data_IF_505603277967
#
_entry.id   IF_505603277967
#
_cell.length_a   1.000
_cell.length_b   1.000
_cell.length_c   1.000
_cell.angle_alpha   90.00
_cell.angle_beta   90.00
_cell.angle_gamma   90.00
#
_symmetry.space_group_name_H-M   'P 1'
#
loop_
_entity.id
_entity.type
_entity.pdbx_description
1 polymer ?
#
# COMPACT_ATOMS: atom_id res chain seq x y z
N UNK A 1 -6.37 7.82 5.24
CA UNK A 1 -5.87 6.49 4.76
C UNK A 1 -7.25 6.37 3.65
N UNK A 2 -6.82 5.06 3.14
CA UNK A 2 -7.51 5.15 1.95
C UNK A 2 -8.32 4.06 1.28
N UNK A 3 -9.68 4.26 0.98
CA UNK A 3 -10.09 3.04 0.51
C UNK A 3 -10.47 3.13 -0.51
N UNK A 4 -9.58 3.01 -1.57
CA UNK A 4 -9.93 2.73 -3.16
C UNK A 4 -9.71 0.92 -3.16
N UNK A 5 -10.72 0.40 -3.78
CA UNK A 5 -10.10 -0.76 -4.36
C UNK A 5 -8.61 -1.20 -4.26
N UNK A 6 -7.83 -0.47 -5.08
CA UNK A 6 -6.83 -0.37 -5.09
C UNK A 6 -5.61 -0.77 -3.83
N UNK A 7 -5.95 -0.54 -2.52
CA UNK A 7 -5.60 -0.85 -1.47
C UNK A 7 -6.13 -2.18 -1.01
N UNK A 8 -5.62 -2.98 -0.07
CA UNK A 8 -6.00 -3.95 0.71
C UNK A 8 -6.64 -3.58 2.19
N UNK A 9 -7.76 -3.49 2.96
CA UNK A 9 -7.92 -3.20 3.97
C UNK A 9 -7.69 -4.19 5.41
N UNK A 10 -7.44 -5.51 4.92
CA UNK A 10 -6.95 -6.09 6.18
C UNK A 10 -5.91 -7.31 5.66
N UNK A 11 -4.95 -7.31 6.93
CA UNK A 11 -3.74 -8.38 6.12
C UNK A 11 -3.14 -9.10 7.95
N UNK A 12 -2.54 -9.98 7.88
CA UNK A 12 -1.51 -10.29 8.33
C UNK A 12 -0.65 -9.60 8.90
N UNK A 13 -0.95 -9.12 10.58
CA UNK A 13 0.29 -8.20 10.68
C UNK A 13 0.79 -8.61 12.11
N UNK A 14 0.25 -9.45 12.93
CA UNK A 14 0.91 -10.44 14.02
C UNK A 14 1.01 -11.41 13.82
N UNK A 15 2.20 -12.06 14.31
CA UNK A 15 2.37 -14.00 13.55
C UNK A 15 2.80 -14.06 14.91
N UNK A 16 2.54 -15.68 15.62
CA UNK A 16 3.26 -16.04 16.32
C UNK A 16 4.24 -16.78 15.88
N UNK A 17 5.48 -17.00 16.67
CA UNK A 17 7.05 -17.21 16.43
C UNK A 17 6.77 -18.54 16.56
N UNK A 18 6.41 -18.86 14.91
CA UNK A 18 6.24 -20.54 14.62
C UNK A 18 7.32 -20.63 13.37
N UNK A 19 8.54 -21.48 13.39
CA UNK A 19 9.21 -21.88 12.51
C UNK A 19 8.65 -22.07 10.99
N UNK A 20 7.72 -22.71 10.78
CA UNK A 20 6.77 -22.87 9.60
C UNK A 20 6.01 -21.91 9.13
N UNK A 21 5.99 -20.67 9.98
CA UNK A 21 5.49 -19.41 9.31
C UNK A 21 6.86 -18.42 8.44
N UNK A 22 6.13 -18.17 7.51
CA UNK A 22 6.86 -17.81 6.59
C UNK A 22 6.29 -16.45 5.58
N UNK A 23 7.03 -15.28 5.87
CA UNK A 23 6.41 -14.44 4.58
C UNK A 23 5.86 -14.47 3.04
N UNK A 24 4.87 -14.26 2.49
CA UNK A 24 3.98 -14.49 1.44
C UNK A 24 4.11 -13.36 0.44
N UNK A 25 3.91 -13.31 -0.94
CA UNK A 25 4.54 -12.31 -1.96
C UNK A 25 5.24 -11.00 -1.09
N UNK A 26 6.72 -11.07 -1.11
CA UNK A 26 7.56 -10.18 -0.50
C UNK A 26 6.65 -9.86 0.66
N UNK A 27 6.06 -10.46 1.80
CA UNK A 27 6.35 -10.01 3.13
C UNK A 27 4.90 -9.01 2.75
N UNK A 28 3.83 -9.54 1.80
CA UNK A 28 2.32 -8.79 1.82
C UNK A 28 1.38 -9.56 2.80
N UNK A 29 1.83 -10.45 3.15
CA UNK A 29 0.87 -11.97 4.19
C UNK A 29 1.96 -12.73 4.31
N UNK A 30 1.14 -13.65 5.17
CA UNK A 30 2.12 -14.83 6.01
C UNK A 30 1.38 -16.09 5.76
N UNK A 31 2.14 -17.57 5.61
CA UNK A 31 1.69 -18.51 5.46
C UNK A 31 2.63 -19.91 6.35
N UNK A 32 1.68 -20.49 6.66
CA UNK A 32 2.21 -21.66 7.02
C UNK A 32 2.83 -22.93 5.68
N UNK A 33 4.43 -22.39 5.96
CA UNK A 33 4.87 -23.70 4.72
C UNK A 33 6.10 -25.12 5.63
N UNK A 34 5.38 -25.87 5.86
CA UNK A 34 6.42 -26.81 6.55
C UNK A 34 7.82 -27.19 5.60
N UNK A 35 8.55 -27.60 6.59
CA UNK A 35 9.90 -27.93 6.21
C UNK A 35 10.59 -27.10 5.40
N UNK A 36 10.19 -25.73 5.39
CA UNK A 36 10.80 -24.53 4.29
C UNK A 36 12.16 -24.64 4.39
N UNK A 37 12.65 -24.82 3.18
CA UNK A 37 14.16 -24.89 2.94
C UNK A 37 15.13 -23.09 2.83
N UNK A 38 14.23 -22.07 3.35
CA UNK A 38 14.75 -21.00 4.11
C UNK A 38 15.09 -20.52 2.18
N UNK A 39 15.06 -20.82 1.23
CA UNK A 39 15.52 -20.76 0.04
C UNK A 39 14.51 -19.75 -0.98
N UNK A 40 13.24 -20.63 -1.30
CA UNK A 40 12.18 -20.34 -2.38
C UNK A 40 11.34 -19.30 -1.82
N UNK A 41 11.67 -18.25 -1.33
CA UNK A 41 9.66 -17.67 -0.78
C UNK A 41 9.02 -17.53 -1.83
N UNK A 42 8.71 -17.68 -3.36
CA UNK A 42 7.75 -18.13 -4.03
C UNK A 42 7.05 -19.23 -4.53
N UNK A 43 7.45 -20.79 -3.74
CA UNK A 43 6.96 -21.99 -3.89
C UNK A 43 5.51 -21.28 -3.73
N UNK A 44 4.55 -22.55 -4.56
CA UNK A 44 3.07 -22.45 -4.17
C UNK A 44 2.35 -23.53 -3.46
N UNK A 45 3.44 -24.76 -3.51
CA UNK A 45 3.01 -25.89 -3.34
C UNK A 45 3.53 -26.31 -1.84
N UNK A 46 3.10 -27.06 -1.21
CA UNK A 46 2.50 -27.34 0.50
C UNK A 46 2.67 -25.89 1.39
N UNK A 47 2.44 -24.64 0.72
CA UNK A 47 1.74 -24.18 1.33
C UNK A 47 0.24 -23.38 1.99
N UNK A 48 -0.28 -23.65 3.90
CA UNK A 48 -1.39 -23.08 3.56
C UNK A 48 -1.43 -21.71 3.93
N UNK A 49 -2.81 -21.22 4.47
CA UNK A 49 -3.64 -20.00 4.86
C UNK A 49 -3.42 -20.06 6.27
N UNK A 50 -2.89 -18.98 7.06
CA UNK A 50 -3.12 -19.29 8.55
C UNK A 50 -4.59 -18.92 8.76
N UNK A 51 -4.91 -19.57 10.19
CA UNK A 51 -6.41 -19.10 10.50
C UNK A 51 -6.06 -18.21 11.61
N UNK A 52 -6.95 -17.50 11.21
CA UNK A 52 -6.81 -15.79 12.27
C UNK A 52 -7.76 -15.27 12.56
N UNK A 53 -7.58 -14.23 13.80
CA UNK A 53 -8.86 -13.50 14.53
C UNK A 53 -8.29 -12.03 13.98
N UNK A 54 -9.79 -11.38 13.77
CA UNK A 54 -9.88 -9.97 13.25
C UNK A 54 -8.91 -9.43 14.30
N UNK A 55 -8.57 -8.03 14.42
CA UNK A 55 -8.30 -6.81 16.10
C UNK A 55 -8.70 -5.58 15.90
N UNK A 56 -9.05 -5.20 16.65
CA UNK A 56 -9.57 -3.85 16.78
C UNK A 56 -8.06 -3.14 16.79
N UNK A 57 -7.28 -3.04 16.04
CA UNK A 57 -5.69 -2.68 15.97
C UNK A 57 -5.56 -2.23 14.40
N UNK A 58 -5.15 -0.74 14.27
CA UNK A 58 -4.60 -0.42 12.96
C UNK A 58 -2.83 -0.01 12.78
N UNK A 59 -2.44 -0.23 11.57
CA UNK A 59 -1.29 -0.21 10.96
C UNK A 59 -1.05 0.79 10.42
N UNK A 60 -0.64 1.88 10.48
CA UNK A 60 0.05 3.13 9.96
C UNK A 60 0.79 3.08 9.35
N UNK A 61 0.90 2.82 7.79
CA UNK A 61 1.90 2.89 7.01
C UNK A 61 2.15 4.24 6.20
N UNK A 62 3.56 4.76 6.57
CA UNK A 62 4.14 6.11 6.08
C UNK A 62 5.27 5.36 5.16
N UNK A 63 5.11 4.44 4.18
CA UNK A 63 6.13 4.57 3.43
C UNK A 63 6.19 5.33 2.25
N UNK A 64 4.90 5.61 1.82
CA UNK A 64 5.18 6.78 0.65
C UNK A 64 5.29 8.04 0.81
N UNK A 65 5.31 8.59 2.39
CA UNK A 65 4.81 9.86 2.85
C UNK A 65 6.37 10.52 3.31
N UNK A 66 7.05 11.72 2.02
CA UNK A 66 8.01 11.79 1.66
C UNK A 66 7.86 13.15 1.11
N UNK A 67 9.12 14.19 1.24
CA UNK A 67 9.51 15.32 -0.09
C UNK A 67 9.35 14.39 -1.26
N UNK A 68 8.58 15.36 -1.77
CA UNK A 68 8.25 14.82 -3.36
C UNK A 68 9.50 14.44 -4.41
N UNK A 69 10.81 14.75 -4.23
CA UNK A 69 12.51 14.48 -4.58
C UNK A 69 12.79 13.37 -3.87
N UNK A 70 12.80 12.91 -2.35
CA UNK A 70 13.05 11.96 -2.00
C UNK A 70 12.19 10.73 -2.30
N UNK A 71 10.76 10.67 -2.58
CA UNK A 71 10.03 10.06 -2.91
C UNK A 71 10.17 9.74 -4.43
N UNK A 72 10.89 10.60 -5.22
CA UNK A 72 11.13 10.12 -6.52
C UNK A 72 12.18 9.43 -6.65
N UNK A 73 13.59 10.04 -6.10
CA UNK A 73 14.72 9.27 -5.67
C UNK A 73 14.38 7.31 -5.30
N UNK A 74 13.82 7.52 -4.26
CA UNK A 74 13.22 6.53 -3.96
C UNK A 74 12.79 5.14 -4.48
N UNK A 75 11.78 5.75 -5.58
CA UNK A 75 11.44 5.21 -6.82
C UNK A 75 12.12 4.72 -7.56
N UNK A 76 13.19 5.72 -7.66
CA UNK A 76 14.08 5.56 -9.11
C UNK A 76 14.87 4.14 -8.36
N UNK A 77 15.33 4.47 -7.30
CA UNK A 77 15.95 3.04 -6.47
C UNK A 77 15.60 1.95 -6.52
N UNK A 78 14.60 1.90 -5.89
CA UNK A 78 13.84 0.47 -6.37
C UNK A 78 13.26 0.05 -7.97
N UNK A 79 13.39 0.77 -8.86
CA UNK A 79 12.93 0.02 -9.92
C UNK A 79 13.98 -0.12 -10.58
N UNK A 80 15.08 0.60 -10.46
CA UNK A 80 17.01 -0.03 -10.78
C UNK A 80 17.28 -1.29 -10.25
N UNK A 81 16.69 -1.94 -9.28
CA UNK A 81 16.73 -3.14 -8.59
C UNK A 81 16.20 -3.89 -9.42
N UNK A 82 14.99 -3.86 -10.25
CA UNK A 82 13.90 -4.69 -10.67
C UNK A 82 14.05 -4.19 -12.65
N UNK A 83 14.97 -3.39 -12.99
CA UNK A 83 14.49 -3.15 -14.25
C UNK A 83 15.65 -2.33 -14.45
N UNK A 84 16.34 -2.78 -16.07
CA UNK A 84 17.52 -2.49 -16.40
C UNK A 84 17.08 -0.88 -17.38
N UNK A 85 16.13 -0.85 -17.54
CA UNK A 85 15.25 0.30 -18.16
C UNK A 85 15.29 1.93 -17.88
N UNK A 86 15.53 2.02 -16.48
CA UNK A 86 15.13 2.68 -15.45
C UNK A 86 15.63 4.24 -16.15
N UNK A 87 16.48 4.32 -16.50
CA UNK A 87 17.11 5.76 -17.28
C UNK A 87 16.30 5.97 -18.28
N UNK A 88 15.75 5.27 -19.26
CA UNK A 88 15.14 5.74 -20.29
C UNK A 88 13.49 5.86 -20.27
N UNK A 89 13.09 5.05 -18.65
CA UNK A 89 11.43 5.48 -18.16
C UNK A 89 11.30 6.98 -17.39
N UNK A 90 12.39 7.12 -16.82
CA UNK A 90 12.94 8.17 -15.57
C UNK A 90 13.00 9.63 -16.87
N UNK A 91 13.28 9.90 -17.73
CA UNK A 91 13.83 10.85 -18.56
C UNK A 91 12.45 11.40 -19.35
N UNK A 92 11.05 11.03 -19.47
CA UNK A 92 9.67 11.54 -19.31
C UNK A 92 9.04 11.38 -18.28
N UNK A 93 9.50 11.23 -17.31
CA UNK A 93 8.76 11.91 -16.12
C UNK A 93 9.17 12.83 -15.50
N UNK A 94 8.23 13.80 -14.56
CA UNK A 94 8.73 14.57 -13.66
C UNK A 94 9.82 14.15 -12.47
N UNK A 95 10.53 15.28 -12.79
CA UNK A 95 11.75 15.42 -11.76
C UNK A 95 11.24 14.98 -10.28
N UNK A 96 10.61 15.99 -9.70
CA UNK A 96 9.62 15.45 -8.12
C UNK A 96 8.93 14.22 -8.38
N UNK A 97 8.57 13.59 -7.52
CA UNK A 97 7.49 12.47 -7.45
C UNK A 97 6.00 13.53 -6.96
N UNK A 98 5.04 13.11 -8.13
CA UNK A 98 3.84 13.70 -8.23
C UNK A 98 2.79 13.22 -7.42
N UNK A 99 2.23 13.52 -6.30
CA UNK A 99 1.37 12.43 -5.20
C UNK A 99 -0.05 12.40 -6.00
N UNK A 100 -0.23 13.58 -7.14
CA UNK A 100 -1.63 13.76 -7.18
C UNK A 100 -2.76 14.40 -6.55
N UNK A 101 -3.63 14.78 -6.94
CA UNK A 101 -4.56 15.99 -7.07
C UNK A 101 -5.44 14.93 -5.53
N UNK A 102 -4.98 15.47 -4.23
CA UNK A 102 -4.76 15.60 -3.06
C UNK A 102 -6.45 15.32 -2.33
N UNK A 103 -6.87 17.01 -3.66
CA UNK A 103 -8.64 17.48 -3.04
C UNK A 103 -9.62 15.81 -3.25
N UNK A 104 -8.85 14.77 -4.19
CA UNK A 104 -10.08 14.05 -4.70
C UNK A 104 -9.81 12.39 -3.43
N UNK A 105 -9.23 12.89 -2.82
CA UNK A 105 -8.73 11.92 -1.55
C UNK A 105 -9.24 12.21 -0.23
N UNK A 106 -9.65 10.99 0.41
CA UNK A 106 -10.25 11.12 1.65
C UNK A 106 -9.66 11.61 3.00
N UNK A 107 -9.97 12.71 3.32
CA UNK A 107 -9.13 13.49 4.98
C UNK A 107 -9.17 12.27 6.23
N UNK A 108 -8.54 12.28 6.86
CA UNK A 108 -7.94 11.42 7.49
C UNK A 108 -8.18 12.69 9.05
N UNK A 109 -9.11 11.83 9.86
CA UNK A 109 -9.08 13.62 10.83
C UNK A 109 -9.18 12.92 11.94
N UNK A 110 -8.74 11.22 12.28
CA UNK A 110 -8.59 10.97 13.52
C UNK A 110 -7.23 10.64 14.21
N UNK A 111 -6.51 10.49 15.29
CA UNK A 111 -5.47 10.86 15.73
C UNK A 111 -4.35 9.81 14.94
N UNK A 112 -2.79 10.79 14.44
CA UNK A 112 -1.72 9.54 14.59
C UNK A 112 -1.24 8.81 15.57
N UNK A 113 -0.22 8.06 15.78
CA UNK A 113 0.88 7.44 16.72
C UNK A 113 1.36 8.34 16.88
N UNK A 114 1.55 8.39 18.64
CA UNK A 114 2.31 9.98 19.07
C UNK A 114 3.55 9.79 18.76
N UNK A 115 4.08 8.48 18.45
CA UNK A 115 5.71 8.53 18.06
C UNK A 115 5.91 9.45 16.78
N UNK A 116 4.84 9.74 16.13
CA UNK A 116 4.67 10.43 14.76
C UNK A 116 4.52 11.85 14.72
N UNK A 117 4.18 12.75 16.08
CA UNK A 117 3.81 13.69 16.18
C UNK A 117 5.26 14.61 16.15
N UNK A 118 6.73 14.30 16.53
CA UNK A 118 7.42 15.16 15.92
C UNK A 118 7.82 14.73 14.19
N UNK A 119 7.67 13.97 13.59
CA UNK A 119 8.04 13.81 12.17
C UNK A 119 6.55 14.49 11.43
N UNK A 120 4.93 14.68 11.96
CA UNK A 120 4.58 15.36 11.63
C UNK A 120 4.50 17.09 11.68
N UNK A 121 5.28 16.86 12.71
CA UNK A 121 5.98 19.11 12.90
C UNK A 121 7.01 19.03 12.36
N UNK A 122 7.61 18.48 11.14
CA UNK A 122 8.52 18.85 10.43
C UNK A 122 8.19 18.74 8.64
N UNK A 123 6.97 18.42 8.88
CA UNK A 123 6.26 18.52 7.49
C UNK A 123 6.28 20.10 7.05
N UNK A 124 7.22 20.40 5.80
CA UNK A 124 7.77 21.55 5.67
C UNK A 124 7.58 21.09 3.95
N UNK A 125 7.30 20.45 3.33
CA UNK A 125 6.70 20.25 1.66
C UNK A 125 5.55 20.40 1.41
N UNK A 126 4.42 20.82 2.12
CA UNK A 126 3.24 21.24 2.28
C UNK A 126 2.72 21.74 0.85
N UNK A 127 3.61 22.88 0.37
CA UNK A 127 3.46 23.98 -1.06
C UNK A 127 4.23 23.06 -1.77
N UNK A 128 4.57 21.92 -2.14
CA UNK A 128 4.67 21.06 -2.95
C UNK A 128 3.83 19.98 -3.12
N UNK A 129 2.27 20.09 -1.93
CA UNK A 129 1.35 18.75 -2.96
C UNK A 129 0.23 19.93 -3.50
N UNK A 130 -0.29 18.68 -4.36
CA UNK A 130 -1.61 19.69 -5.15
C UNK A 130 -2.71 19.47 -4.43
N UNK A 131 -3.54 20.52 -4.02
CA UNK A 131 -4.62 20.60 -3.18
C UNK A 131 -6.19 20.91 -3.95
N UNK A 132 -5.54 21.47 -5.07
CA UNK A 132 -6.49 22.50 -5.89
C UNK A 132 -5.74 22.51 -7.25
N UNK A 133 -6.62 22.83 -8.45
CA UNK A 133 -6.51 23.18 -9.61
C UNK A 133 -6.31 21.84 -10.56
N UNK A 134 -5.79 21.87 -11.84
CA UNK A 134 -5.16 20.88 -13.01
C UNK A 134 -4.48 19.90 -13.06
N UNK A 135 -4.57 18.42 -13.63
CA UNK A 135 -3.92 17.56 -12.96
C UNK A 135 -2.34 17.53 -13.71
N UNK A 136 -1.16 17.66 -13.65
CA UNK A 136 -0.10 17.50 -14.41
C UNK A 136 -0.45 16.16 -15.53
N UNK A 137 -0.67 17.07 -16.93
CA UNK A 137 -1.33 15.51 -17.78
C UNK A 137 0.45 14.67 -17.96
N UNK A 138 1.58 15.23 -17.76
CA UNK A 138 3.01 14.43 -17.86
C UNK A 138 2.52 13.39 -16.68
N UNK A 139 2.17 13.35 -15.81
CA UNK A 139 1.80 12.70 -14.93
C UNK A 139 0.93 11.20 -15.17
N UNK A 140 1.31 9.81 -14.56
CA UNK A 140 1.13 8.40 -15.05
C UNK A 140 -0.25 8.60 -13.72
N UNK A 141 -1.12 8.31 -14.01
CA UNK A 141 -2.28 8.47 -13.20
C UNK A 141 -2.20 6.84 -12.19
N UNK A 142 -2.36 7.50 -10.94
CA UNK A 142 -2.35 6.51 -9.71
C UNK A 142 -3.29 5.36 -9.82
N UNK A 143 -3.74 4.06 -9.30
CA UNK A 143 -4.48 3.52 -9.85
C UNK A 143 -5.93 3.85 -9.69
N UNK A 144 -5.91 4.17 -7.91
CA UNK A 144 -7.28 4.73 -7.61
C UNK A 144 -7.78 5.60 -8.32
N UNK A 145 -7.20 6.51 -9.03
CA UNK A 145 -7.92 7.79 -10.06
C UNK A 145 -8.50 7.24 -11.78
N UNK A 146 -8.01 5.51 -11.45
CA UNK A 146 -8.76 5.43 -13.16
C UNK A 146 -10.18 5.11 -12.60
N UNK A 147 -10.87 5.28 -13.94
CA UNK A 147 -12.55 5.52 -13.74
C UNK A 147 -13.39 3.67 -13.38
N UNK A 148 -12.46 2.43 -13.50
CA UNK A 148 -12.83 1.62 -13.17
C UNK A 148 -12.55 1.36 -11.14
N UNK A 149 -11.40 1.58 -11.17
CA UNK A 149 -10.94 1.83 -9.69
C UNK A 149 -12.00 2.35 -8.99
N UNK A 150 -12.05 3.84 -9.59
CA UNK A 150 -13.06 4.52 -8.89
C UNK A 150 -14.60 4.15 -8.60
N UNK A 151 -15.34 3.47 -10.21
CA UNK A 151 -16.69 2.76 -9.72
C UNK A 151 -16.35 2.08 -8.69
N UNK A 152 -15.71 0.89 -8.88
CA UNK A 152 -15.61 -0.30 -7.69
C UNK A 152 -15.17 -0.31 -6.46
N UNK A 153 -14.82 1.03 -6.06
CA UNK A 153 -14.39 1.63 -4.82
C UNK A 153 -15.90 1.95 -4.23
N UNK A 154 -16.16 2.80 -5.64
CA UNK A 154 -17.47 3.44 -5.05
C UNK A 154 -18.93 2.67 -4.72
N UNK A 155 -18.70 1.68 -5.43
CA UNK A 155 -19.69 0.04 -5.32
C UNK A 155 -19.42 -0.10 -4.00
N UNK A 156 -18.53 -0.50 -3.67
CA UNK A 156 -17.15 -1.41 -2.00
C UNK A 156 -17.66 -0.70 -1.37
N UNK A 157 -17.65 1.07 -1.25
CA UNK A 157 -18.01 1.71 0.08
C UNK A 157 -19.41 2.21 0.41
N UNK A 158 -20.74 1.94 -0.84
CA UNK A 158 -21.85 2.46 -0.58
C UNK A 158 -22.69 1.57 -0.61
N UNK A 159 -22.57 0.52 -1.30
CA UNK A 159 -23.65 -0.68 -1.50
C UNK A 159 -22.70 -1.92 -1.19
N UNK A 160 -21.64 -1.80 -0.50
CA UNK A 160 -21.06 -3.05 0.49
C UNK A 160 -20.60 -2.66 1.60
N UNK A 161 -20.85 -1.78 1.84
CA UNK A 161 -20.43 -1.58 3.48
C UNK A 161 -18.57 -1.73 3.98
N UNK A 162 -18.13 -1.26 2.39
CA UNK A 162 -16.69 -1.41 2.54
C UNK A 162 -16.03 -2.63 2.21
N UNK A 163 -17.05 -3.67 1.79
CA UNK A 163 -16.11 -5.38 1.76
C UNK A 163 -15.90 -5.08 -0.20
N UNK A 164 -14.48 -5.46 0.09
CA UNK A 164 -13.82 -5.16 -1.37
C UNK A 164 -13.87 -6.54 -1.80
N UNK A 165 -14.75 -6.47 -3.43
CA UNK A 165 -15.07 -7.24 -4.34
C UNK A 165 -13.63 -8.05 -5.03
N UNK A 166 -13.25 -9.27 -5.07
CA UNK A 166 -12.26 -10.29 -5.66
C UNK A 166 -10.82 -9.37 -4.99
N UNK A 167 -10.71 -9.11 -3.96
CA UNK A 167 -9.66 -8.38 -3.05
C UNK A 167 -8.99 -9.54 -2.94
N UNK A 168 -7.44 -9.03 -2.90
CA UNK A 168 -6.33 -10.32 -2.10
C UNK A 168 -7.14 -11.18 -0.84
N UNK A 169 -7.03 -11.83 -0.38
CA UNK A 169 -7.46 -12.58 0.61
C UNK A 169 -6.53 -13.84 0.91
N UNK A 170 -5.58 -13.97 1.71
CA UNK A 170 -4.63 -15.35 2.13
C UNK A 170 -4.63 -15.34 3.00
N UNK A 171 -5.82 -15.34 4.00
CA UNK A 171 -5.92 -15.99 5.64
C UNK A 171 -7.97 -16.69 5.19
N UNK A 172 -7.51 -17.12 6.68
CA UNK A 172 -9.04 -18.45 7.01
C UNK A 172 -9.40 -17.29 8.59
N UNK A 173 -10.24 -16.32 8.02
CA UNK A 173 -10.79 -15.50 9.19
C UNK A 173 -11.65 -16.45 9.87
N UNK A 174 -11.59 -16.93 11.18
CA UNK A 174 -12.19 -17.31 12.17
C UNK A 174 -13.33 -16.31 13.50
N UNK A 175 -14.73 -16.67 13.68
CA UNK A 175 -15.65 -16.09 13.64
C UNK A 175 -14.69 -16.09 15.53
N UNK A 176 -14.94 -15.08 16.22
CA UNK A 176 -14.46 -14.40 17.88
C UNK A 176 -15.95 -14.74 18.62
#
# INVERSE_FOLDING_TARGET
YHKSHSWYPKEIRIIRNDKEIHSWESAQSFRRIPNFNGINYRQQENTYKLKVVELDAYVFHYGWVRPPEYMQSKKKALDKIHSNEVEKIYKNLPVEFDYGPLDKIEKFFETHPKVMTNWISKFNWEKKLQYSGKINPNRKKHKHERLKYKFISFLEQKLLFGNHIGGFKNYIKLKK
#
